data_IF_392894441703
#
_entry.id   IF_392894441703
#
_cell.length_a   1.000
_cell.length_b   1.000
_cell.length_c   1.000
_cell.angle_alpha   90.00
_cell.angle_beta   90.00
_cell.angle_gamma   90.00
#
_symmetry.space_group_name_H-M   'P 1'
#
loop_
_entity.id
_entity.type
_entity.pdbx_description
1 polymer ?
#
# COMPACT_ATOMS: atom_id res chain seq x y z
N UNK A 1 39.22 -4.86 12.06
CA UNK A 1 38.73 -3.49 11.30
C UNK A 1 36.87 -4.06 11.42
N UNK A 2 36.62 -2.56 12.13
CA UNK A 2 34.88 -2.77 12.26
C UNK A 2 34.31 -1.98 11.82
N UNK A 3 33.70 -1.78 10.54
CA UNK A 3 32.58 -1.34 9.64
C UNK A 3 32.01 -2.17 9.03
N UNK A 4 30.32 -2.93 9.41
CA UNK A 4 29.50 -3.29 8.28
C UNK A 4 28.19 -3.62 9.41
N UNK A 5 27.46 -2.98 10.45
CA UNK A 5 26.87 -3.24 11.30
C UNK A 5 24.92 -2.59 11.02
N UNK A 6 25.58 -1.05 9.94
CA UNK A 6 24.59 -0.23 9.34
C UNK A 6 23.51 -0.44 8.26
N UNK A 7 23.79 -1.62 7.05
CA UNK A 7 22.83 -0.97 6.40
C UNK A 7 22.07 -2.58 6.31
N UNK A 8 20.72 -2.13 7.35
CA UNK A 8 19.45 -2.56 6.90
C UNK A 8 18.54 -1.89 7.35
N UNK A 9 18.53 -0.90 6.71
CA UNK A 9 17.30 0.14 6.61
C UNK A 9 17.06 1.25 5.39
N UNK A 10 16.17 0.96 4.47
CA UNK A 10 15.83 1.44 3.90
C UNK A 10 14.48 1.24 3.11
N UNK A 11 13.79 0.15 4.11
CA UNK A 11 12.47 0.99 4.27
C UNK A 11 11.58 1.27 5.66
N UNK A 12 12.62 2.55 5.37
CA UNK A 12 11.45 3.51 6.92
C UNK A 12 10.59 3.55 7.01
N UNK A 13 9.52 3.19 7.58
CA UNK A 13 8.61 4.06 8.12
C UNK A 13 9.27 4.75 9.43
N UNK A 14 9.80 6.06 9.18
CA UNK A 14 10.21 6.88 10.38
C UNK A 14 9.51 6.83 11.33
N UNK A 15 9.10 5.75 12.05
CA UNK A 15 8.75 5.51 13.55
C UNK A 15 9.19 6.78 14.36
N UNK A 16 8.96 7.95 14.52
CA UNK A 16 9.23 8.74 15.83
C UNK A 16 10.29 8.41 16.73
N UNK A 17 11.36 9.03 15.90
CA UNK A 17 12.30 9.55 16.92
C UNK A 17 12.03 11.04 17.36
N UNK A 18 11.91 10.76 18.78
CA UNK A 18 11.59 12.21 19.52
C UNK A 18 12.46 13.65 18.83
N UNK A 19 12.17 14.59 18.41
CA UNK A 19 13.07 15.58 18.68
C UNK A 19 12.24 16.40 19.10
N UNK A 20 12.06 16.75 20.34
CA UNK A 20 11.88 17.96 21.14
C UNK A 20 11.96 19.40 20.31
N UNK A 21 10.90 19.54 19.74
CA UNK A 21 10.99 21.01 19.20
C UNK A 21 9.84 21.92 20.02
N UNK A 22 9.46 23.32 20.33
CA UNK A 22 9.22 24.04 21.23
C UNK A 22 7.62 24.53 20.74
N UNK A 23 6.44 24.04 21.78
CA UNK A 23 5.41 24.26 21.75
C UNK A 23 5.19 25.88 21.70
N UNK A 24 5.53 26.50 20.57
CA UNK A 24 4.81 28.24 20.22
C UNK A 24 4.39 27.79 18.54
N UNK A 25 3.19 28.02 18.56
CA UNK A 25 2.55 28.30 17.25
C UNK A 25 3.04 29.04 16.46
N UNK A 26 3.13 28.33 14.96
CA UNK A 26 3.66 28.69 14.26
C UNK A 26 4.06 27.86 13.02
N UNK A 27 3.07 28.06 11.85
CA UNK A 27 2.36 27.26 10.53
C UNK A 27 4.23 27.18 9.76
N UNK A 28 4.25 26.10 9.67
CA UNK A 28 5.36 25.50 9.19
C UNK A 28 5.39 25.86 7.45
N UNK A 29 6.42 25.76 7.55
CA UNK A 29 6.89 26.14 5.93
C UNK A 29 7.05 24.74 5.32
N UNK A 30 5.56 24.08 4.47
CA UNK A 30 5.83 22.53 4.35
C UNK A 30 6.96 22.38 2.76
N UNK A 31 7.53 23.14 1.98
CA UNK A 31 8.51 22.94 1.01
C UNK A 31 9.68 21.98 2.04
N UNK A 32 9.97 23.25 3.43
CA UNK A 32 11.15 23.03 3.81
C UNK A 32 10.91 21.71 4.72
N UNK A 33 9.93 21.15 5.14
CA UNK A 33 9.58 20.12 5.58
C UNK A 33 9.75 18.87 4.35
N UNK A 34 8.59 18.97 3.37
CA UNK A 34 8.87 17.57 2.36
C UNK A 34 10.22 17.48 1.79
N UNK A 35 11.20 18.54 1.50
CA UNK A 35 12.11 18.38 0.98
C UNK A 35 13.38 17.62 1.94
N UNK A 36 13.10 17.82 3.23
CA UNK A 36 14.30 16.93 4.80
C UNK A 36 13.48 15.78 4.44
N UNK A 37 12.46 15.49 4.66
CA UNK A 37 11.80 14.22 4.61
C UNK A 37 12.11 13.45 3.45
N UNK A 38 12.12 13.97 2.56
CA UNK A 38 13.06 13.73 0.97
C UNK A 38 14.30 13.63 0.49
N UNK A 39 14.92 13.66 2.26
CA UNK A 39 16.70 13.79 2.38
C UNK A 39 16.86 14.45 1.13
N UNK A 40 16.80 15.62 0.38
CA UNK A 40 17.31 17.09 -0.49
C UNK A 40 18.01 17.94 0.25
N UNK A 41 18.79 17.90 -0.20
CA UNK A 41 19.27 19.82 0.64
C UNK A 41 19.22 20.34 -0.17
N UNK A 42 19.13 22.04 0.28
CA UNK A 42 18.69 23.12 -1.05
C UNK A 42 19.35 23.10 -2.10
N UNK A 43 20.77 22.93 -2.35
CA UNK A 43 21.58 23.30 -2.79
C UNK A 43 21.07 21.57 -4.57
N UNK A 44 20.66 20.64 -3.88
CA UNK A 44 20.23 19.62 -5.04
C UNK A 44 18.86 19.78 -5.28
N UNK A 45 18.09 20.38 -4.60
CA UNK A 45 16.49 20.66 -4.76
C UNK A 45 16.58 21.76 -5.82
N UNK A 46 17.57 22.94 -5.68
CA UNK A 46 17.78 23.99 -6.67
C UNK A 46 18.19 23.32 -8.05
N UNK A 47 18.99 22.56 -8.21
CA UNK A 47 20.03 21.79 -9.04
C UNK A 47 18.82 20.75 -9.86
N UNK A 48 17.96 20.16 -9.26
CA UNK A 48 16.87 19.33 -10.05
C UNK A 48 15.89 20.53 -10.30
N UNK A 49 15.25 21.22 -10.20
CA UNK A 49 14.68 21.86 -10.13
C UNK A 49 15.13 23.23 -11.10
N UNK A 50 16.17 23.39 -11.57
CA UNK A 50 17.54 24.36 -12.54
C UNK A 50 17.24 25.83 -11.95
N UNK A 51 16.99 26.43 -10.69
CA UNK A 51 17.08 27.40 -9.77
C UNK A 51 18.35 27.07 -9.40
N UNK A 52 18.53 28.77 -8.50
CA UNK A 52 19.74 28.94 -7.14
C UNK A 52 18.89 28.04 -6.50
N UNK A 53 19.57 28.06 -5.30
CA UNK A 53 20.20 27.71 -4.15
C UNK A 53 19.24 28.76 -3.24
N UNK A 54 19.74 30.36 -3.70
CA UNK A 54 19.11 31.50 -3.09
C UNK A 54 18.10 31.44 -3.27
N UNK A 55 17.07 30.92 -4.39
CA UNK A 55 15.82 31.05 -4.65
C UNK A 55 14.71 30.12 -3.51
N UNK A 56 15.69 28.62 -3.69
CA UNK A 56 14.73 27.97 -2.92
C UNK A 56 14.83 28.26 -1.11
N UNK A 57 15.90 28.72 -0.85
CA UNK A 57 15.85 30.05 0.86
C UNK A 57 15.05 30.90 0.94
N UNK A 58 14.96 31.66 -0.10
CA UNK A 58 13.93 32.67 -0.04
C UNK A 58 12.48 32.13 -0.11
N UNK A 59 12.09 30.95 -0.86
CA UNK A 59 11.06 30.38 -1.08
C UNK A 59 10.84 29.53 0.79
N UNK A 60 11.79 29.12 0.93
CA UNK A 60 11.60 28.15 2.42
C UNK A 60 11.53 29.41 3.61
N UNK A 61 11.99 30.27 3.46
CA UNK A 61 12.07 31.52 4.67
C UNK A 61 10.68 32.35 4.38
N UNK A 62 9.86 32.75 3.62
CA UNK A 62 8.94 33.32 3.51
C UNK A 62 8.75 34.77 2.81
N UNK A 63 10.22 34.77 2.30
CA UNK A 63 10.85 36.05 1.83
C UNK A 63 10.64 36.51 0.79
N UNK A 64 10.31 35.76 -0.45
CA UNK A 64 9.51 35.92 -1.81
C UNK A 64 8.50 34.81 -1.92
N UNK A 65 7.00 35.05 -2.59
CA UNK A 65 6.08 33.94 -2.49
C UNK A 65 6.32 33.21 -4.02
N UNK A 66 5.63 32.16 -3.61
CA UNK A 66 6.29 30.71 -4.82
C UNK A 66 5.18 30.92 -5.47
N UNK A 67 6.40 31.43 -7.13
CA UNK A 67 5.66 31.26 -8.49
C UNK A 67 4.68 30.29 -8.93
N UNK A 68 3.56 30.49 -9.38
CA UNK A 68 2.93 29.89 -10.05
C UNK A 68 3.28 28.01 -10.71
N UNK A 69 4.12 28.98 -11.78
CA UNK A 69 5.08 27.77 -12.52
C UNK A 69 5.47 26.97 -11.32
N UNK A 70 6.22 27.52 -10.75
CA UNK A 70 7.53 26.69 -9.72
C UNK A 70 6.53 25.89 -8.77
N UNK A 71 5.31 26.11 -8.21
CA UNK A 71 4.58 25.33 -7.29
C UNK A 71 4.05 24.60 -8.33
N UNK A 72 3.47 24.29 -9.59
CA UNK A 72 3.25 23.19 -10.58
C UNK A 72 4.83 22.23 -11.20
N UNK A 73 5.75 23.26 -11.08
CA UNK A 73 7.35 22.14 -11.22
C UNK A 73 7.51 21.31 -10.18
N UNK A 74 7.06 22.07 -8.31
CA UNK A 74 7.41 21.46 -7.29
C UNK A 74 6.38 19.99 -7.10
N UNK A 75 5.39 20.10 -7.97
CA UNK A 75 4.26 19.23 -7.66
C UNK A 75 4.35 18.09 -8.45
N UNK A 76 5.14 18.33 -9.52
CA UNK A 76 5.12 17.57 -11.10
C UNK A 76 6.45 16.81 -9.93
N UNK A 77 7.42 17.61 -9.48
CA UNK A 77 8.78 16.93 -9.24
C UNK A 77 8.52 15.85 -8.11
N UNK A 78 8.22 16.41 -7.26
CA UNK A 78 7.65 15.47 -5.76
C UNK A 78 6.59 14.74 -5.89
N UNK A 79 5.35 15.00 -6.48
CA UNK A 79 4.11 13.82 -6.95
C UNK A 79 3.20 14.51 -6.08
N UNK A 80 3.40 15.70 -5.27
CA UNK A 80 2.08 15.96 -4.36
C UNK A 80 1.38 17.44 -4.40
N UNK A 81 0.60 17.78 -3.96
CA UNK A 81 -0.65 19.01 -4.62
C UNK A 81 -0.25 19.77 -3.70
N UNK A 82 0.16 21.34 -4.75
CA UNK A 82 0.66 22.72 -4.93
C UNK A 82 0.43 23.27 -3.42
N UNK A 83 -0.86 22.85 -2.66
CA UNK A 83 -1.19 23.88 -1.18
C UNK A 83 -0.34 23.38 -0.20
N UNK A 84 0.28 22.13 -0.50
CA UNK A 84 1.27 21.27 0.80
C UNK A 84 2.36 22.15 0.39
N UNK A 85 2.89 22.93 -0.36
CA UNK A 85 4.12 23.29 -0.48
C UNK A 85 4.59 24.49 0.26
N UNK A 86 3.11 25.56 0.88
CA UNK A 86 3.00 26.64 1.02
C UNK A 86 3.14 26.08 2.63
N UNK A 87 1.90 27.04 3.69
CA UNK A 87 1.79 26.92 5.04
C UNK A 87 1.23 25.30 4.99
N UNK A 88 1.39 24.39 6.28
CA UNK A 88 0.50 23.22 6.18
C UNK A 88 0.19 23.30 7.59
N UNK A 89 -1.01 23.12 8.00
CA UNK A 89 -1.31 22.37 9.37
C UNK A 89 -0.76 21.31 10.07
N UNK A 90 -0.50 21.11 11.37
CA UNK A 90 -0.39 19.68 12.26
C UNK A 90 -0.84 18.64 11.62
N UNK A 91 -1.92 18.70 11.04
CA UNK A 91 -3.03 17.21 10.27
C UNK A 91 -2.23 17.36 8.66
N UNK A 92 -2.03 18.25 8.01
CA UNK A 92 -1.31 17.95 6.78
C UNK A 92 0.28 17.54 6.94
N UNK A 93 0.56 17.91 8.18
CA UNK A 93 2.15 17.33 8.27
C UNK A 93 2.11 15.82 8.83
N UNK A 94 1.48 15.57 9.82
CA UNK A 94 1.02 14.08 10.00
C UNK A 94 0.52 13.26 8.79
N UNK A 95 -0.40 13.84 8.18
CA UNK A 95 -0.68 12.88 6.74
C UNK A 95 0.51 13.15 6.19
N UNK A 96 1.14 13.99 5.91
CA UNK A 96 2.67 13.79 4.77
C UNK A 96 3.43 12.71 5.75
N UNK A 97 3.58 12.64 7.12
CA UNK A 97 4.51 11.38 7.75
C UNK A 97 3.95 10.16 7.06
N UNK A 98 2.86 9.90 7.16
CA UNK A 98 2.22 8.83 6.59
C UNK A 98 2.05 8.22 5.47
N UNK A 99 2.41 8.97 4.46
CA UNK A 99 2.33 8.80 2.88
C UNK A 99 3.70 8.10 2.59
N UNK A 100 3.61 7.22 1.55
CA UNK A 100 4.40 6.84 1.22
C UNK A 100 5.65 7.41 0.42
N UNK A 101 7.04 7.18 0.35
CA UNK A 101 7.98 7.95 -0.08
C UNK A 101 8.87 6.21 -1.11
N UNK A 102 9.03 7.10 -2.19
CA UNK A 102 10.24 6.17 -3.22
C UNK A 102 11.10 6.04 -3.08
N UNK A 103 12.13 5.42 -3.02
CA UNK A 103 13.55 5.77 -2.79
C UNK A 103 14.03 6.06 -4.38
N UNK A 104 14.65 7.17 -4.75
CA UNK A 104 15.51 7.79 -6.59
C UNK A 104 17.10 7.81 -5.87
N UNK A 105 17.95 7.81 -6.99
CA UNK A 105 19.08 8.00 -6.78
C UNK A 105 19.40 8.78 -7.63
N UNK A 106 19.77 9.77 -7.49
CA UNK A 106 20.64 10.68 -9.11
C UNK A 106 21.96 10.58 -9.44
N UNK A 107 22.44 10.75 -10.20
CA UNK A 107 23.19 10.71 -11.57
C UNK A 107 24.72 10.80 -10.36
N UNK A 108 25.22 11.66 -9.42
CA UNK A 108 26.01 11.59 -8.33
C UNK A 108 25.47 10.32 -7.22
N UNK A 109 24.85 9.45 -7.51
CA UNK A 109 25.06 8.47 -6.08
C UNK A 109 24.51 8.94 -5.14
N UNK A 110 23.62 9.96 -5.10
CA UNK A 110 23.36 10.16 -3.55
C UNK A 110 21.91 10.09 -3.54
N UNK A 111 21.19 9.16 -2.86
CA UNK A 111 19.58 8.80 -2.32
C UNK A 111 18.75 9.98 -1.78
N UNK A 112 17.95 9.98 -2.53
CA UNK A 112 16.80 10.85 -2.10
C UNK A 112 15.25 10.25 -2.42
N UNK A 113 14.73 10.90 -1.72
CA UNK A 113 13.01 10.24 -1.85
C UNK A 113 11.99 11.26 -2.30
N UNK A 114 11.01 10.03 -3.57
CA UNK A 114 9.53 11.28 -3.69
C UNK A 114 8.27 10.47 -3.53
N UNK A 115 7.34 11.26 -3.30
CA UNK A 115 5.79 10.46 -2.94
C UNK A 115 5.04 10.53 -4.61
N UNK A 116 5.76 10.15 -5.55
CA UNK A 116 5.62 9.31 -6.81
C UNK A 116 6.38 8.54 -6.87
N UNK A 117 6.14 7.38 -7.75
CA UNK A 117 7.07 6.62 -8.30
C UNK A 117 8.03 7.64 -9.38
N UNK A 118 9.09 6.77 -8.98
CA UNK A 118 10.06 7.50 -10.04
C UNK A 118 9.70 7.22 -11.49
N UNK A 119 9.35 8.32 -12.71
CA UNK A 119 8.96 7.94 -13.79
C UNK A 119 9.88 7.22 -14.59
N UNK A 120 11.40 7.59 -14.58
CA UNK A 120 12.57 7.46 -15.47
C UNK A 120 12.88 5.83 -14.83
N UNK A 121 12.90 5.56 -13.54
CA UNK A 121 13.09 3.96 -13.25
C UNK A 121 12.02 3.27 -12.34
N UNK A 122 10.59 3.04 -12.63
CA UNK A 122 9.38 2.60 -11.85
C UNK A 122 9.77 1.40 -11.03
N UNK A 123 9.62 0.97 -9.75
CA UNK A 123 9.90 0.28 -9.13
C UNK A 123 9.90 -1.67 -9.70
N UNK A 124 9.14 -1.79 -10.52
CA UNK A 124 9.11 -2.45 -11.57
C UNK A 124 10.30 -3.00 -12.07
N UNK A 125 10.87 -1.70 -12.80
CA UNK A 125 12.45 -2.25 -13.59
C UNK A 125 13.57 -2.39 -12.67
N UNK A 126 13.49 -1.66 -10.97
CA UNK A 126 14.87 -1.69 -10.03
C UNK A 126 14.33 -3.42 -9.51
N UNK A 127 13.11 -4.29 -9.49
CA UNK A 127 12.66 -5.25 -9.32
C UNK A 127 13.45 -6.36 -10.52
N UNK A 128 12.80 -6.16 -11.43
CA UNK A 128 13.54 -6.64 -12.89
C UNK A 128 14.98 -6.86 -12.78
N UNK A 129 15.56 -5.71 -13.01
CA UNK A 129 17.57 -5.71 -12.77
C UNK A 129 17.81 -6.62 -11.68
N UNK A 130 17.13 -6.89 -10.99
CA UNK A 130 17.53 -8.15 -10.16
C UNK A 130 16.92 -9.54 -10.48
N UNK A 131 16.06 -9.82 -11.42
CA UNK A 131 15.60 -10.75 -11.92
C UNK A 131 17.13 -12.27 -11.35
N UNK A 132 16.60 -12.75 -10.44
CA UNK A 132 17.57 -13.65 -9.77
C UNK A 132 17.76 -14.30 -8.69
N UNK A 133 17.95 -12.64 -8.08
CA UNK A 133 18.46 -12.38 -6.62
C UNK A 133 17.17 -12.05 -5.62
N UNK A 134 17.13 -12.98 -4.28
CA UNK A 134 15.77 -12.32 -3.63
C UNK A 134 15.59 -11.10 -2.65
N UNK A 135 14.79 -10.86 -2.70
CA UNK A 135 14.07 -9.35 -2.00
C UNK A 135 14.53 -9.77 -0.80
N UNK A 136 15.40 -8.70 0.09
CA UNK A 136 15.33 -7.93 0.92
C UNK A 136 13.72 -8.26 2.08
N UNK A 137 13.72 -8.46 3.45
CA UNK A 137 12.55 -8.57 4.18
C UNK A 137 11.43 -7.50 3.81
N UNK A 138 12.63 -6.25 4.34
CA UNK A 138 11.93 -4.73 4.02
C UNK A 138 11.01 -4.62 2.74
N UNK A 139 11.85 -4.70 1.67
CA UNK A 139 11.43 -5.04 0.07
C UNK A 139 10.13 -5.73 -0.34
N UNK A 140 10.00 -7.13 0.34
CA UNK A 140 9.01 -8.02 0.71
C UNK A 140 7.14 -7.32 1.36
N UNK A 141 8.15 -6.43 2.25
CA UNK A 141 6.73 -6.05 3.03
C UNK A 141 6.09 -4.66 2.33
N UNK A 142 7.05 -4.13 1.54
CA UNK A 142 6.18 -3.04 0.89
C UNK A 142 5.15 -3.73 -0.48
N UNK A 143 6.16 -4.53 -0.78
CA UNK A 143 5.20 -5.05 -1.76
C UNK A 143 3.76 -5.87 -2.17
N UNK A 144 4.15 -6.68 0.00
CA UNK A 144 2.90 -7.15 0.43
C UNK A 144 1.80 -6.34 0.76
N UNK A 145 2.31 -5.24 1.41
CA UNK A 145 1.63 -4.08 1.93
C UNK A 145 1.07 -3.52 0.19
N UNK A 146 1.31 -3.04 -0.72
CA UNK A 146 0.38 -2.69 -1.83
C UNK A 146 -0.42 -3.52 -2.49
N UNK A 147 -0.09 -5.10 -2.26
CA UNK A 147 -1.01 -5.66 -3.27
C UNK A 147 -2.06 -6.17 -1.79
N UNK A 148 -1.87 -5.77 -0.68
CA UNK A 148 -3.08 -5.59 0.01
C UNK A 148 -3.61 -4.59 -0.76
N UNK A 149 -3.04 -3.42 -0.59
CA UNK A 149 -3.80 -2.00 -0.93
C UNK A 149 -4.50 -2.49 -1.91
N UNK A 150 -4.05 -2.80 -3.52
CA UNK A 150 -4.62 -2.77 -4.68
C UNK A 150 -6.04 -3.84 -4.57
N UNK A 151 -6.15 -4.80 -4.05
CA UNK A 151 -7.14 -6.10 -3.17
C UNK A 151 -8.48 -4.81 -2.63
N UNK A 152 -8.09 -3.99 -2.09
CA UNK A 152 -8.94 -3.34 -1.08
C UNK A 152 -9.89 -2.43 -1.93
N UNK A 153 -8.78 -1.94 -3.29
CA UNK A 153 -9.62 -1.26 -4.06
C UNK A 153 -10.35 -2.01 -4.85
N UNK A 154 -10.06 -3.36 -5.14
CA UNK A 154 -10.82 -4.10 -6.39
C UNK A 154 -12.12 -4.82 -5.73
N UNK A 155 -11.88 -4.80 -4.19
CA UNK A 155 -12.85 -4.93 -3.62
C UNK A 155 -13.81 -3.94 -3.66
N UNK A 156 -13.42 -2.61 -3.39
CA UNK A 156 -14.29 -1.28 -3.43
C UNK A 156 -14.57 -1.39 -4.83
N UNK A 157 -14.10 -1.56 -6.05
CA UNK A 157 -14.86 -1.45 -7.44
C UNK A 157 -16.02 -2.39 -7.45
N UNK A 158 -16.00 -3.49 -6.65
CA UNK A 158 -17.23 -4.71 -6.60
C UNK A 158 -18.50 -3.94 -6.04
N UNK A 159 -18.46 -3.04 -5.41
CA UNK A 159 -19.49 -3.03 -4.53
C UNK A 159 -19.62 -1.51 -5.36
N UNK A 160 -18.69 -0.69 -5.77
CA UNK A 160 -19.82 0.74 -6.49
C UNK A 160 -18.92 0.28 -7.80
N UNK A 161 -19.57 -0.21 -9.14
CA UNK A 161 -19.01 -0.19 -10.24
C UNK A 161 -19.19 0.94 -11.04
N UNK A 162 -18.03 1.16 -11.69
CA UNK A 162 -17.96 2.34 -12.49
C UNK A 162 -18.75 2.97 -13.23
N UNK A 163 -19.73 2.22 -14.03
CA UNK A 163 -20.87 2.14 -14.70
C UNK A 163 -22.13 2.64 -13.76
N UNK A 164 -22.45 3.89 -13.61
CA UNK A 164 -23.96 3.86 -12.53
C UNK A 164 -24.80 3.91 -13.46
N UNK A 165 -24.67 3.57 -15.37
CA UNK A 165 -25.82 3.56 -15.41
C UNK A 165 -27.50 2.73 -15.71
N UNK A 166 -26.91 1.69 -15.08
CA UNK A 166 -28.25 0.89 -14.39
C UNK A 166 -28.07 0.37 -12.99
N UNK A 167 -27.14 1.30 -11.60
CA UNK A 167 -26.98 0.56 -10.64
C UNK A 167 -27.86 2.02 -9.77
N UNK A 168 -28.51 1.20 -8.79
CA UNK A 168 -29.44 2.89 -8.07
C UNK A 168 -29.09 2.66 -6.53
N UNK A 169 -29.57 3.42 -5.85
CA UNK A 169 -28.66 3.51 -4.34
C UNK A 169 -28.95 2.03 -3.20
N UNK A 170 -30.20 2.34 -3.49
CA UNK A 170 -30.62 0.69 -3.24
C UNK A 170 -29.60 -0.42 -3.72
N UNK A 171 -29.20 -0.59 -4.66
CA UNK A 171 -28.56 -1.36 -5.16
C UNK A 171 -26.81 -1.62 -4.38
N UNK A 172 -26.75 -0.40 -4.16
CA UNK A 172 -25.53 0.36 -3.56
C UNK A 172 -25.46 -0.38 -2.07
N UNK A 173 -26.43 -0.51 -1.95
CA UNK A 173 -26.86 -0.54 0.35
C UNK A 173 -26.92 -1.90 0.15
N UNK A 174 -27.83 -2.59 -0.64
CA UNK A 174 -27.61 -4.06 -0.65
C UNK A 174 -26.19 -4.40 -0.89
N UNK A 175 -25.52 -4.60 -1.85
CA UNK A 175 -23.73 -4.53 -1.93
C UNK A 175 -23.02 -4.24 -0.74
N UNK A 176 -23.38 -3.40 -0.64
CA UNK A 176 -22.06 -2.85 0.83
C UNK A 176 -22.77 -3.77 2.63
N UNK A 177 -24.12 -3.98 2.39
CA UNK A 177 -24.76 -4.75 3.53
C UNK A 177 -23.81 -6.14 3.48
N UNK A 178 -24.10 -6.80 2.24
CA UNK A 178 -23.52 -8.11 1.80
C UNK A 178 -21.87 -8.25 1.88
N UNK A 179 -21.46 -7.24 1.58
CA UNK A 179 -19.54 -7.07 1.52
C UNK A 179 -19.24 -7.44 2.98
N UNK A 180 -20.12 -6.44 3.50
CA UNK A 180 -19.57 -6.02 5.17
C UNK A 180 -19.91 -6.97 6.16
N UNK A 181 -21.04 -8.03 5.92
CA UNK A 181 -20.85 -9.40 6.67
C UNK A 181 -20.78 -10.20 5.80
N UNK A 182 -19.40 -10.40 4.91
CA UNK A 182 -18.58 -11.23 4.53
C UNK A 182 -17.33 -11.07 5.18
N UNK A 183 -16.72 -9.45 4.76
CA UNK A 183 -15.83 -9.08 5.20
C UNK A 183 -15.76 -8.96 7.09
N UNK A 184 -16.67 -8.83 7.58
CA UNK A 184 -16.75 -8.91 9.12
C UNK A 184 -16.58 -9.83 9.60
N UNK A 185 -17.25 -11.14 9.13
CA UNK A 185 -16.89 -12.25 9.76
C UNK A 185 -15.03 -13.05 9.46
N UNK A 186 -14.64 -12.43 8.35
CA UNK A 186 -13.25 -12.82 7.84
C UNK A 186 -12.59 -12.08 8.77
N UNK A 187 -12.40 -10.56 8.82
CA UNK A 187 -11.85 -9.97 10.51
C UNK A 187 -12.29 -10.73 11.84
N UNK A 188 -13.47 -10.97 12.20
CA UNK A 188 -13.80 -11.75 13.54
C UNK A 188 -12.73 -13.02 13.31
N UNK A 189 -12.55 -14.10 12.14
CA UNK A 189 -11.92 -15.46 12.15
C UNK A 189 -10.11 -14.45 12.06
N UNK A 190 -10.08 -14.01 11.48
CA UNK A 190 -8.30 -13.69 11.31
C UNK A 190 -8.23 -13.31 13.22
N UNK A 191 -8.80 -12.24 14.06
CA UNK A 191 -8.32 -11.86 15.45
C UNK A 191 -8.77 -13.26 15.80
N UNK A 192 -9.33 -14.34 15.98
CA UNK A 192 -9.16 -15.34 16.23
C UNK A 192 -7.56 -15.78 16.34
N UNK A 193 -8.05 -16.32 14.79
CA UNK A 193 -6.37 -16.54 14.91
C UNK A 193 -5.09 -16.01 15.31
N UNK A 194 -5.21 -14.74 15.38
CA UNK A 194 -4.21 -14.06 16.35
C UNK A 194 -4.14 -14.20 17.81
N UNK A 195 -5.43 -14.95 18.10
CA UNK A 195 -5.13 -15.02 19.87
C UNK A 195 -5.07 -16.55 19.86
N UNK A 196 -4.69 -17.64 18.62
CA UNK A 196 -4.12 -18.58 19.00
C UNK A 196 -2.98 -19.38 19.29
N UNK A 197 -2.22 -19.65 20.05
CA UNK A 197 -1.01 -20.17 20.09
C UNK A 197 -0.26 -19.94 19.13
N UNK A 198 1.32 -20.07 18.46
CA UNK A 198 2.00 -19.58 17.81
C UNK A 198 2.29 -20.76 16.64
N UNK A 199 2.14 -21.59 17.12
CA UNK A 199 1.71 -23.56 16.43
C UNK A 199 0.70 -23.53 15.43
N UNK A 200 -0.61 -22.62 16.00
CA UNK A 200 -1.63 -23.38 15.50
C UNK A 200 -1.96 -22.06 14.28
N UNK A 201 -1.79 -20.98 14.46
CA UNK A 201 -1.83 -20.14 13.73
C UNK A 201 -1.75 -20.00 12.46
N UNK A 202 -0.65 -20.78 11.76
CA UNK A 202 -0.54 -21.71 10.56
C UNK A 202 -1.78 -22.89 10.05
N UNK A 203 -1.99 -23.56 11.18
CA UNK A 203 -3.11 -24.59 10.71
C UNK A 203 -4.36 -24.15 10.64
N UNK A 204 -4.83 -22.44 11.33
CA UNK A 204 -5.93 -21.92 11.05
C UNK A 204 -5.95 -21.46 9.94
N UNK A 205 -4.67 -20.64 9.64
CA UNK A 205 -4.57 -20.54 8.24
C UNK A 205 -4.94 -21.14 6.91
N UNK A 206 -3.96 -21.96 7.16
CA UNK A 206 -3.87 -23.21 5.90
C UNK A 206 -5.67 -23.84 5.89
N UNK A 207 -6.19 -23.91 6.89
CA UNK A 207 -8.57 -24.39 7.13
C UNK A 207 -8.77 -23.27 6.44
N UNK A 208 -8.35 -21.72 6.43
CA UNK A 208 -9.29 -20.76 5.88
C UNK A 208 -9.06 -20.84 4.56
N UNK A 209 -7.78 -20.79 4.11
CA UNK A 209 -7.58 -20.80 2.40
C UNK A 209 -8.62 -21.83 1.83
N UNK A 210 -8.24 -22.99 2.68
CA UNK A 210 -9.24 -24.31 2.33
C UNK A 210 -10.35 -24.12 1.71
N UNK A 211 -10.94 -23.70 2.83
CA UNK A 211 -12.34 -22.79 2.51
C UNK A 211 -12.57 -22.10 1.30
N UNK A 212 -11.65 -20.58 1.41
CA UNK A 212 -11.68 -19.92 0.14
C UNK A 212 -11.15 -20.77 -0.66
N UNK A 213 -10.37 -21.31 -1.53
CA UNK A 213 -10.12 -22.16 -3.14
C UNK A 213 -11.38 -22.69 -2.83
N UNK A 214 -12.05 -23.69 -2.52
CA UNK A 214 -13.10 -24.44 -2.38
C UNK A 214 -14.26 -23.56 -3.23
N UNK A 215 -14.60 -22.58 -2.18
CA UNK A 215 -15.86 -21.48 -2.80
C UNK A 215 -15.37 -20.68 -4.28
N UNK A 216 -13.96 -20.34 -4.35
CA UNK A 216 -13.53 -20.26 -5.47
C UNK A 216 -13.94 -21.23 -6.66
N UNK A 217 -13.09 -22.26 -6.37
CA UNK A 217 -13.64 -23.42 -7.34
C UNK A 217 -15.07 -23.92 -7.51
N UNK A 218 -15.55 -23.53 -6.45
CA UNK A 218 -17.76 -23.71 -6.36
C UNK A 218 -18.15 -22.63 -7.49
N UNK A 219 -17.76 -21.43 -7.03
CA UNK A 219 -17.96 -20.20 -8.11
C UNK A 219 -17.71 -20.23 -9.69
N UNK A 220 -16.50 -21.28 -10.18
CA UNK A 220 -15.93 -21.06 -11.29
C UNK A 220 -14.86 -19.85 -11.71
N UNK A 221 -14.40 -19.63 -10.44
CA UNK A 221 -13.21 -18.44 -10.07
C UNK A 221 -11.91 -19.02 -10.55
N UNK A 222 -11.50 -20.27 -10.17
CA UNK A 222 -10.36 -21.43 -10.58
C UNK A 222 -10.77 -22.55 -11.28
N UNK A 223 -9.95 -23.18 -11.83
CA UNK A 223 -10.03 -24.47 -12.09
C UNK A 223 -9.30 -25.57 -11.17
N UNK A 224 -9.37 -26.88 -11.59
CA UNK A 224 -9.52 -28.08 -10.48
C UNK A 224 -7.77 -28.11 -10.38
N UNK A 225 -7.39 -27.96 -11.37
CA UNK A 225 -6.01 -27.70 -12.39
C UNK A 225 -5.20 -26.84 -11.77
N UNK A 226 -5.60 -25.40 -11.29
CA UNK A 226 -5.36 -24.70 -10.58
C UNK A 226 -4.87 -24.58 -9.11
N UNK A 227 -5.62 -25.51 -8.66
CA UNK A 227 -5.14 -26.09 -7.25
C UNK A 227 -3.66 -26.22 -7.07
N UNK A 228 -3.55 -25.49 -5.27
CA UNK A 228 -1.67 -26.11 -5.40
C UNK A 228 -2.08 -27.66 -5.32
N UNK A 229 -0.72 -28.07 -5.75
CA UNK A 229 -0.12 -29.53 -5.80
C UNK A 229 0.40 -29.75 -4.16
N UNK A 230 0.26 -30.75 -4.01
CA UNK A 230 0.80 -31.49 -2.61
C UNK A 230 2.63 -30.66 -2.10
N UNK A 231 2.84 -31.22 -3.57
CA UNK A 231 4.50 -30.95 -3.52
C UNK A 231 4.87 -29.30 -3.20
N UNK A 232 4.43 -28.22 -3.54
CA UNK A 232 3.70 -27.14 -3.46
C UNK A 232 3.97 -26.47 -1.60
N UNK A 233 2.67 -26.98 -1.72
CA UNK A 233 1.89 -26.72 -0.07
C UNK A 233 1.59 -27.52 0.67
N UNK A 234 2.15 -28.55 1.13
CA UNK A 234 1.57 -29.75 2.02
C UNK A 234 0.65 -29.96 2.80
N UNK A 235 -0.06 -28.92 3.44
CA UNK A 235 -0.65 -28.98 4.27
C UNK A 235 -1.67 -28.36 3.75
N UNK A 236 -2.31 -28.03 2.35
CA UNK A 236 -3.84 -27.93 1.39
C UNK A 236 -3.82 -29.69 1.25
N UNK A 237 -5.41 -30.00 1.06
CA UNK A 237 -5.51 -31.02 0.75
C UNK A 237 -6.41 -30.68 -0.24
N UNK A 238 -5.80 -31.22 -1.55
CA UNK A 238 -6.78 -30.93 -2.86
C UNK A 238 -8.18 -31.47 -3.18
N UNK A 239 -8.16 -32.60 -2.35
CA UNK A 239 -9.21 -33.72 -2.23
C UNK A 239 -10.11 -32.98 -1.23
N UNK A 240 -9.84 -32.86 -0.01
CA UNK A 240 -11.06 -32.04 0.22
C UNK A 240 -11.50 -30.66 0.11
N UNK A 241 -10.44 -29.61 -0.64
CA UNK A 241 -10.98 -28.42 -1.08
C UNK A 241 -11.90 -28.89 -2.23
N UNK A 242 -11.72 -30.40 -3.08
CA UNK A 242 -12.53 -30.22 -4.28
C UNK A 242 -13.95 -31.17 -3.65
N UNK A 243 -14.11 -31.89 -2.66
CA UNK A 243 -15.28 -32.50 -1.93
C UNK A 243 -15.91 -31.15 -1.54
N UNK A 244 -15.10 -30.51 -0.88
CA UNK A 244 -16.38 -29.11 -0.54
C UNK A 244 -16.72 -28.18 -1.63
N UNK A 245 -15.87 -28.09 -2.48
CA UNK A 245 -16.54 -27.44 -3.48
C UNK A 245 -17.99 -28.39 -3.74
N UNK A 246 -17.78 -29.10 -4.05
CA UNK A 246 -18.97 -30.05 -4.52
C UNK A 246 -20.28 -29.90 -3.88
N UNK A 247 -20.30 -29.80 -2.21
CA UNK A 247 -20.75 -29.22 -1.02
C UNK A 247 -21.75 -28.32 -1.46
N UNK A 248 -20.84 -26.88 -1.54
CA UNK A 248 -21.32 -25.73 -1.94
C UNK A 248 -22.33 -25.71 -2.85
N UNK A 249 -21.78 -26.45 -4.17
CA UNK A 249 -23.03 -26.48 -5.18
C UNK A 249 -24.11 -27.34 -5.31
N UNK A 250 -24.32 -28.05 -4.53
CA UNK A 250 -25.41 -29.24 -4.25
C UNK A 250 -26.14 -27.95 -3.52
N UNK A 251 -25.63 -27.85 -2.48
CA UNK A 251 -26.90 -27.08 -1.41
C UNK A 251 -27.40 -26.04 -1.72
N UNK A 252 -27.93 -24.78 -2.83
CA UNK A 252 -28.67 -24.96 -3.83
C UNK A 252 -29.78 -25.54 -4.33
N UNK A 253 -29.51 -26.70 -4.90
CA UNK A 253 -30.65 -27.14 -5.48
C UNK A 253 -31.52 -27.89 -3.93
N UNK A 254 -30.88 -28.59 -3.36
CA UNK A 254 -31.35 -29.17 -1.95
C UNK A 254 -32.39 -27.85 -1.81
N UNK A 255 -32.22 -26.90 -0.83
CA UNK A 255 -32.74 -25.93 -0.68
C UNK A 255 -34.17 -25.35 -1.56
N UNK A 256 -33.54 -25.35 -2.50
CA UNK A 256 -35.30 -25.57 -4.08
C UNK A 256 -36.09 -26.42 -3.86
N UNK A 257 -35.96 -27.66 -3.70
CA UNK A 257 -36.21 -28.88 -3.69
C UNK A 257 -37.14 -28.51 -2.30
N UNK A 258 -36.89 -28.01 -0.90
CA UNK A 258 -37.57 -28.32 0.41
C UNK A 258 -38.52 -27.14 0.53
N UNK A 259 -38.38 -25.70 -0.95
CA UNK A 259 -38.98 -25.12 -1.11
C UNK A 259 -40.48 -25.25 -1.38
N UNK A 260 -40.58 -26.07 -2.17
CA UNK A 260 -41.50 -26.70 -3.03
C UNK A 260 -42.63 -27.43 -2.55
#
# INVERSE_FOLDING_TARGET
MPLEKDRLSSCILMSSSRTIWPKGGNHMNGLSFIRRRCNLSQGQLAQMLGVTRQAINLWENRREPLPEARLRQLSDFFGLEPELFGEISEMQQDELLHRVCFLCRDADGHDYYLFRENPEQPIRFLLNEKAGMPLTQDEQMILDKRELEEMLDTICQSVYPKDRSKWTAADSIVAMNRMRNILGSLVEALESIQRQPRERKMDCFYLLMQVELALALALGGIEAEDLPNGDTMPMLDSAYITALAAQFQSRPEEQVALAK
#
